data_IF_090664057749
#
_entry.id   IF_090664057749
#
_cell.length_a   1.000
_cell.length_b   1.000
_cell.length_c   1.000
_cell.angle_alpha   90.00
_cell.angle_beta   90.00
_cell.angle_gamma   90.00
#
_symmetry.space_group_name_H-M   'P 1'
#
loop_
_entity.id
_entity.type
_entity.pdbx_description
1 polymer ?
#
# COMPACT_ATOMS: atom_id res chain seq x y z
N UNK A 1 -32.93 48.55 -15.52
CA UNK A 1 -31.82 49.62 -15.72
C UNK A 1 -31.19 49.40 -14.17
N UNK A 2 -30.23 48.64 -14.02
CA UNK A 2 -28.95 48.58 -14.52
C UNK A 2 -28.44 49.94 -13.94
N UNK A 3 -26.88 49.84 -13.02
CA UNK A 3 -25.89 50.38 -13.24
C UNK A 3 -25.01 49.83 -12.21
N UNK A 4 -23.70 49.57 -13.03
CA UNK A 4 -22.54 48.82 -12.52
C UNK A 4 -21.97 49.57 -11.59
N UNK A 5 -21.08 49.10 -10.94
CA UNK A 5 -19.94 49.52 -10.39
C UNK A 5 -18.84 48.92 -10.21
N UNK A 6 -17.79 49.48 -10.27
CA UNK A 6 -16.11 48.73 -10.58
C UNK A 6 -16.01 48.98 -9.30
N UNK A 7 -15.39 48.70 -8.60
CA UNK A 7 -14.36 49.10 -7.62
C UNK A 7 -12.91 48.22 -7.65
N UNK A 8 -12.12 49.11 -7.99
CA UNK A 8 -11.01 48.64 -8.15
C UNK A 8 -10.30 48.69 -6.67
N UNK A 9 -9.48 47.23 -6.05
CA UNK A 9 -8.92 47.69 -5.42
C UNK A 9 -7.34 47.15 -5.55
N UNK A 10 -6.53 48.20 -5.46
CA UNK A 10 -5.36 47.79 -5.61
C UNK A 10 -4.79 47.24 -4.30
N UNK A 11 -4.37 46.42 -3.99
CA UNK A 11 -3.39 45.09 -3.28
C UNK A 11 -2.36 45.74 -3.11
N UNK A 12 -1.50 46.83 -2.14
CA UNK A 12 -0.22 46.74 -2.38
C UNK A 12 0.46 45.51 -1.20
N UNK A 13 1.75 45.14 -1.99
CA UNK A 13 2.39 44.29 -1.68
C UNK A 13 3.06 44.55 -0.20
N UNK A 14 3.35 44.17 0.72
CA UNK A 14 3.97 44.38 2.19
C UNK A 14 4.86 43.12 2.25
N UNK A 15 6.29 43.18 1.71
CA UNK A 15 7.61 42.66 1.70
C UNK A 15 7.98 42.75 3.09
N UNK A 16 7.48 41.73 4.10
CA UNK A 16 8.35 41.53 5.31
C UNK A 16 9.41 39.89 5.21
N UNK A 17 10.22 40.43 4.88
CA UNK A 17 11.73 40.01 5.06
C UNK A 17 11.72 39.79 6.73
N UNK A 18 11.84 38.46 7.17
CA UNK A 18 12.79 37.96 8.15
C UNK A 18 12.88 36.67 8.57
N UNK A 19 14.18 36.28 8.40
CA UNK A 19 14.12 34.71 9.31
C UNK A 19 15.09 33.97 8.84
N UNK A 20 16.20 33.36 8.70
CA UNK A 20 17.01 32.48 8.70
C UNK A 20 16.24 31.00 9.29
N UNK A 21 16.06 29.98 8.61
CA UNK A 21 16.22 28.60 9.23
C UNK A 21 16.35 28.04 8.26
N UNK A 22 17.90 27.17 8.25
CA UNK A 22 18.26 26.39 6.99
C UNK A 22 17.00 24.87 7.28
N UNK A 23 16.50 25.33 6.11
CA UNK A 23 15.38 24.32 5.52
C UNK A 23 16.18 24.14 4.36
N UNK A 24 17.06 22.95 4.35
CA UNK A 24 17.34 22.41 2.95
C UNK A 24 15.75 22.06 2.03
N UNK A 25 15.35 22.70 1.64
CA UNK A 25 14.42 21.93 0.15
C UNK A 25 14.36 20.85 0.28
N UNK A 26 13.29 20.12 0.91
CA UNK A 26 13.28 17.94 0.87
C UNK A 26 13.40 18.24 -0.66
N UNK A 27 13.96 17.73 -1.30
CA UNK A 27 13.90 17.29 -2.38
C UNK A 27 13.16 16.50 -3.16
N UNK A 28 12.11 16.80 -3.46
CA UNK A 28 11.12 16.12 -4.24
C UNK A 28 11.40 15.49 -5.23
N UNK A 29 11.52 13.76 -4.86
CA UNK A 29 11.94 13.07 -6.00
C UNK A 29 11.55 13.14 -7.40
N UNK A 30 11.31 13.14 -8.61
CA UNK A 30 10.75 12.35 -9.44
C UNK A 30 10.25 11.26 -9.56
N UNK A 31 8.56 11.61 -9.72
CA UNK A 31 8.31 9.84 -10.40
C UNK A 31 8.71 8.99 -10.46
N UNK A 32 9.65 9.44 -11.58
CA UNK A 32 11.12 8.13 -11.98
C UNK A 32 11.39 7.43 -10.64
N UNK A 33 12.23 8.16 -9.76
CA UNK A 33 12.93 8.25 -9.00
C UNK A 33 12.17 7.47 -7.63
N UNK A 34 11.41 8.09 -7.52
CA UNK A 34 10.36 7.61 -6.63
C UNK A 34 10.07 6.00 -6.45
N UNK A 35 9.49 5.79 -7.37
CA UNK A 35 9.37 4.46 -8.19
C UNK A 35 10.00 3.63 -9.06
N UNK A 36 10.88 4.02 -9.29
CA UNK A 36 12.23 3.40 -9.97
C UNK A 36 13.19 2.24 -8.80
N UNK A 37 13.15 1.27 -9.27
CA UNK A 37 13.95 0.39 -8.56
C UNK A 37 15.42 -0.60 -9.05
N UNK A 38 16.64 -0.36 -8.90
CA UNK A 38 17.62 -0.76 -9.03
C UNK A 38 18.27 -1.87 -8.55
N UNK A 39 17.68 -3.25 -9.29
CA UNK A 39 18.07 -4.50 -8.47
C UNK A 39 19.92 -4.97 -8.37
N UNK A 40 20.45 -3.95 -8.81
CA UNK A 40 21.86 -3.86 -8.35
C UNK A 40 22.04 -3.48 -7.40
N UNK A 41 21.30 -2.69 -6.78
CA UNK A 41 21.88 -2.20 -5.24
C UNK A 41 21.63 -3.28 -4.40
N UNK A 42 20.60 -4.62 -4.62
CA UNK A 42 20.62 -5.61 -3.54
C UNK A 42 21.70 -6.53 -3.75
N UNK A 43 22.74 -6.08 -2.21
CA UNK A 43 23.59 -7.04 -1.76
C UNK A 43 23.10 -8.90 -1.75
N UNK A 44 23.14 -9.79 -1.85
CA UNK A 44 22.35 -10.70 -1.94
C UNK A 44 24.16 -12.16 -1.72
N UNK A 45 23.88 -12.90 -1.07
CA UNK A 45 24.98 -13.53 -0.80
C UNK A 45 24.80 -14.72 -1.66
N UNK A 46 25.33 -15.60 -2.47
CA UNK A 46 25.08 -17.01 -2.91
C UNK A 46 24.93 -18.16 -1.56
N UNK A 47 23.71 -18.70 -2.61
CA UNK A 47 23.61 -20.12 -1.70
C UNK A 47 24.53 -21.21 -1.99
N UNK A 48 25.38 -21.12 -0.60
CA UNK A 48 25.85 -22.54 -1.00
C UNK A 48 25.53 -23.75 -1.40
N UNK A 49 26.08 -24.20 -2.51
CA UNK A 49 25.38 -25.59 -3.48
C UNK A 49 26.73 -26.43 -2.98
N UNK A 50 26.62 -26.50 -2.05
CA UNK A 50 27.20 -27.96 -1.11
C UNK A 50 26.17 -29.35 -1.69
N UNK A 51 24.65 -29.51 -2.13
CA UNK A 51 24.06 -30.60 -2.49
C UNK A 51 23.50 -30.89 -0.83
N UNK A 52 22.93 -30.00 -0.19
CA UNK A 52 22.94 -30.10 1.34
C UNK A 52 21.30 -29.96 1.27
N UNK A 53 20.49 -30.28 2.00
CA UNK A 53 19.40 -29.76 2.05
C UNK A 53 19.85 -28.55 3.16
N UNK A 54 18.22 -27.24 3.26
CA UNK A 54 18.48 -26.26 4.50
C UNK A 54 16.86 -26.35 5.02
N UNK A 55 16.99 -25.70 6.03
CA UNK A 55 15.47 -25.00 6.59
C UNK A 55 15.60 -23.63 6.05
N UNK A 56 14.37 -23.01 5.50
CA UNK A 56 14.27 -21.90 4.70
C UNK A 56 13.41 -20.78 6.56
N UNK A 57 13.74 -20.29 7.00
CA UNK A 57 13.38 -19.15 7.94
C UNK A 57 13.52 -17.52 7.66
N UNK A 58 12.53 -16.77 8.08
CA UNK A 58 12.99 -15.72 8.71
C UNK A 58 13.74 -15.66 9.75
N UNK A 59 15.47 -14.66 9.43
CA UNK A 59 16.19 -14.72 10.57
C UNK A 59 15.99 -13.09 10.87
N UNK A 60 15.28 -12.67 11.12
CA UNK A 60 14.85 -11.13 11.55
C UNK A 60 15.90 -10.95 12.77
N UNK A 61 15.76 -9.27 13.38
CA UNK A 61 16.44 -8.91 14.85
C UNK A 61 15.53 -7.63 14.68
N UNK A 62 15.42 -7.83 15.81
CA UNK A 62 14.62 -6.01 16.45
C UNK A 62 16.04 -4.99 15.82
N UNK A 63 14.35 -3.54 15.47
CA UNK A 63 15.41 -3.06 14.59
C UNK A 63 15.91 -3.12 13.07
N UNK A 64 15.54 -4.16 12.11
CA UNK A 64 15.77 -4.14 11.20
C UNK A 64 14.78 -3.80 10.33
N UNK A 65 14.98 -3.20 9.13
CA UNK A 65 14.37 -2.09 8.17
C UNK A 65 14.56 -2.52 7.19
N UNK A 66 13.23 -2.80 6.09
CA UNK A 66 13.10 -3.61 5.07
C UNK A 66 12.30 -2.66 3.83
N UNK A 67 12.71 -2.13 2.86
CA UNK A 67 11.83 -1.40 2.06
C UNK A 67 11.15 -2.46 0.92
N UNK A 68 10.08 -2.00 0.90
CA UNK A 68 9.82 -2.84 -0.31
C UNK A 68 8.78 -2.34 -1.78
N UNK A 69 9.07 -2.93 -3.13
CA UNK A 69 7.81 -2.20 -3.75
C UNK A 69 7.38 -3.03 -4.44
N UNK A 70 5.64 -3.10 -3.93
CA UNK A 70 5.04 -4.11 -4.15
C UNK A 70 4.33 -3.54 -5.38
N UNK A 71 4.78 -4.38 -6.43
CA UNK A 71 3.89 -4.42 -8.14
C UNK A 71 2.98 -5.04 -8.13
N UNK A 72 1.52 -4.80 -8.40
CA UNK A 72 0.58 -5.94 -8.70
C UNK A 72 -0.55 -5.62 -9.99
N UNK A 73 -0.33 -6.25 -11.18
CA UNK A 73 -0.96 -6.20 -12.64
C UNK A 73 -1.36 -7.19 -12.66
N UNK A 74 -3.01 -6.65 -12.69
CA UNK A 74 -4.01 -7.61 -13.08
C UNK A 74 -5.03 -7.08 -14.56
N UNK A 75 -5.00 -8.07 -15.43
CA UNK A 75 -5.41 -7.93 -16.39
C UNK A 75 -7.50 -8.51 -16.35
N UNK A 76 -8.41 -7.82 -16.47
CA UNK A 76 -9.31 -9.09 -16.07
C UNK A 76 -10.17 -8.59 -17.59
N UNK A 77 -10.94 -9.40 -18.20
CA UNK A 77 -11.85 -9.72 -19.22
C UNK A 77 -13.07 -10.13 -19.29
N UNK A 78 -13.98 -9.26 -19.27
CA UNK A 78 -15.46 -10.25 -18.66
C UNK A 78 -16.49 -10.02 -19.78
N UNK A 79 -17.12 -10.89 -20.36
CA UNK A 79 -17.63 -10.85 -21.38
C UNK A 79 -19.06 -11.18 -20.66
N UNK A 80 -20.20 -10.20 -21.06
CA UNK A 80 -21.67 -10.66 -20.60
C UNK A 80 -22.71 -10.41 -21.96
N UNK A 81 -23.21 -11.66 -21.72
CA UNK A 81 -23.78 -12.75 -22.90
C UNK A 81 -25.11 -12.17 -22.61
N UNK A 82 -26.27 -11.49 -23.53
CA UNK A 82 -27.71 -11.57 -23.29
C UNK A 82 -28.04 -11.30 -24.78
N UNK A 83 -28.69 -10.51 -25.49
CA UNK A 83 -29.16 -10.87 -26.71
C UNK A 83 -28.01 -10.33 -27.86
N UNK A 84 -27.21 -10.12 -27.06
CA UNK A 84 -25.99 -9.49 -27.44
C UNK A 84 -24.70 -9.67 -26.60
N UNK A 85 -23.03 -10.38 -27.45
CA UNK A 85 -22.19 -10.51 -26.52
C UNK A 85 -21.50 -8.76 -25.98
N UNK A 86 -21.32 -8.22 -24.96
CA UNK A 86 -21.00 -7.21 -24.58
C UNK A 86 -19.07 -7.63 -24.09
N UNK A 87 -18.27 -7.32 -24.24
CA UNK A 87 -16.53 -7.72 -23.30
C UNK A 87 -15.74 -6.28 -23.59
N UNK A 88 -16.14 -6.36 -21.91
CA UNK A 88 -15.10 -5.23 -21.18
C UNK A 88 -13.91 -5.87 -20.37
N UNK A 89 -12.77 -5.14 -21.15
CA UNK A 89 -11.49 -5.84 -20.04
C UNK A 89 -10.81 -3.72 -19.22
N UNK A 90 -10.85 -4.71 -18.53
CA UNK A 90 -10.04 -3.85 -17.40
C UNK A 90 -8.41 -4.10 -16.74
N UNK A 91 -7.59 -3.38 -17.44
CA UNK A 91 -5.98 -3.42 -17.18
C UNK A 91 -5.82 -3.02 -15.82
N UNK A 92 -5.07 -3.00 -14.68
CA UNK A 92 -4.93 -2.51 -13.56
C UNK A 92 -2.86 -2.94 -13.05
N UNK A 93 -2.39 -1.82 -13.02
CA UNK A 93 -1.02 -1.58 -12.04
C UNK A 93 -1.49 -1.20 -10.81
N UNK A 94 -1.36 -1.68 -9.98
CA UNK A 94 -0.97 -1.26 -8.61
C UNK A 94 0.55 -1.17 -7.97
N UNK A 95 1.14 0.55 -7.74
CA UNK A 95 2.35 0.11 -6.49
C UNK A 95 2.09 0.57 -5.41
N UNK A 96 3.15 0.13 -4.65
CA UNK A 96 3.32 0.37 -3.17
C UNK A 96 4.45 0.52 -2.72
N UNK A 97 4.74 1.60 -1.95
CA UNK A 97 6.00 1.38 -1.25
C UNK A 97 5.74 1.57 0.15
N UNK A 98 6.68 0.31 0.93
CA UNK A 98 6.43 -0.24 1.94
C UNK A 98 7.75 0.11 2.80
N UNK A 99 7.31 0.72 4.01
CA UNK A 99 8.67 0.24 5.47
C UNK A 99 8.23 -0.82 6.47
N UNK A 100 9.20 -2.02 6.51
CA UNK A 100 9.06 -2.75 7.38
C UNK A 100 9.92 -2.23 8.40
N UNK A 101 9.49 -2.60 9.80
CA UNK A 101 10.79 -1.93 10.73
C UNK A 101 10.21 -3.17 11.60
N UNK A 102 11.26 -4.10 12.19
CA UNK A 102 10.72 -4.99 12.82
C UNK A 102 10.92 -4.79 14.40
N UNK A 103 10.14 -4.79 15.34
CA UNK A 103 10.11 -4.24 16.46
C UNK A 103 10.76 -5.17 17.65
N UNK A 104 10.31 -6.34 17.21
CA UNK A 104 10.19 -7.65 18.30
C UNK A 104 10.38 -8.82 17.81
N UNK A 105 11.46 -9.34 18.34
CA UNK A 105 11.46 -11.37 17.81
C UNK A 105 11.46 -11.79 18.97
N UNK A 106 10.46 -13.15 19.35
CA UNK A 106 10.01 -13.74 20.56
C UNK A 106 11.03 -15.09 20.24
N UNK A 107 11.09 -15.59 21.45
CA UNK A 107 11.91 -17.01 21.73
C UNK A 107 11.62 -17.78 20.93
N UNK A 108 10.61 -18.03 19.69
CA UNK A 108 9.94 -19.01 19.14
C UNK A 108 10.56 -18.55 17.82
N UNK A 109 10.86 -17.22 17.41
CA UNK A 109 11.23 -16.51 16.30
C UNK A 109 10.20 -15.59 15.63
N UNK A 110 9.03 -16.06 15.98
CA UNK A 110 7.75 -15.09 15.32
C UNK A 110 8.09 -13.54 15.94
N UNK A 111 7.93 -12.61 14.75
CA UNK A 111 8.42 -11.27 14.53
C UNK A 111 7.05 -10.64 14.15
N UNK A 112 6.90 -9.20 15.47
CA UNK A 112 6.29 -8.43 15.36
C UNK A 112 6.65 -6.85 14.60
N UNK A 113 6.50 -6.70 13.40
CA UNK A 113 6.82 -6.05 12.71
C UNK A 113 5.97 -4.83 12.59
N UNK A 114 6.12 -3.52 12.82
CA UNK A 114 5.35 -1.95 12.64
C UNK A 114 5.51 -2.23 10.67
N UNK A 115 4.56 -2.09 10.13
CA UNK A 115 4.53 -1.61 8.53
C UNK A 115 4.06 0.20 8.24
N UNK A 116 4.34 0.72 7.25
CA UNK A 116 4.22 1.75 6.57
C UNK A 116 4.09 2.28 5.13
N UNK A 117 2.82 2.68 4.49
CA UNK A 117 2.74 2.60 2.91
C UNK A 117 3.16 4.17 3.14
N UNK A 118 4.21 4.44 2.28
CA UNK A 118 4.63 5.47 2.03
C UNK A 118 4.15 5.91 0.61
N UNK A 119 3.82 5.25 -0.07
CA UNK A 119 2.80 5.59 -1.00
C UNK A 119 1.88 4.59 -2.10
N UNK A 120 1.13 4.78 -2.69
CA UNK A 120 0.01 3.95 -2.78
C UNK A 120 -0.16 4.67 -4.86
N UNK A 121 0.02 4.10 -6.00
CA UNK A 121 0.10 4.67 -7.24
C UNK A 121 -0.59 3.29 -8.16
N UNK A 122 -2.19 4.31 -8.63
CA UNK A 122 -2.49 3.28 -9.41
C UNK A 122 -2.98 3.47 -10.42
N UNK A 123 -2.59 2.67 -11.67
CA UNK A 123 -2.12 3.14 -12.83
C UNK A 123 -3.70 2.19 -14.12
N UNK A 124 -4.99 2.45 -14.67
CA UNK A 124 -5.68 1.68 -14.60
C UNK A 124 -6.53 2.21 -16.38
N UNK A 125 -7.06 1.14 -16.58
CA UNK A 125 -7.74 1.33 -18.57
C UNK A 125 -8.85 0.36 -18.34
N UNK A 126 -9.65 1.08 -18.41
CA UNK A 126 -10.85 0.31 -18.66
C UNK A 126 -11.61 1.16 -20.27
N UNK A 127 -11.49 0.18 -21.47
CA UNK A 127 -12.47 0.39 -22.67
C UNK A 127 -11.81 1.80 -23.23
N UNK A 128 -10.84 1.87 -23.47
CA UNK A 128 -9.66 2.58 -24.34
C UNK A 128 -9.98 4.08 -22.80
N UNK A 129 -10.92 4.49 -21.91
CA UNK A 129 -10.24 4.98 -21.07
C UNK A 129 -9.35 4.90 -19.94
N UNK A 130 -8.67 6.11 -19.79
CA UNK A 130 -7.34 5.70 -18.87
C UNK A 130 -7.50 6.37 -17.58
N UNK A 131 -7.19 6.28 -16.51
CA UNK A 131 -7.02 7.17 -14.80
C UNK A 131 -5.95 6.39 -14.58
N UNK A 132 -5.24 7.84 -13.81
CA UNK A 132 -4.45 7.70 -12.48
C UNK A 132 -4.34 8.08 -11.63
N UNK A 133 -4.05 7.34 -10.96
CA UNK A 133 -4.50 8.53 -9.12
C UNK A 133 -3.27 7.86 -8.15
N UNK A 134 -2.79 8.88 -7.64
CA UNK A 134 -1.48 8.57 -6.55
C UNK A 134 -2.10 9.35 -4.96
N UNK A 135 -1.66 8.24 -4.10
CA UNK A 135 -1.88 9.01 -3.11
C UNK A 135 -1.63 9.98 -2.30
N UNK A 136 -1.97 10.89 -1.40
CA UNK A 136 -1.66 12.19 -1.13
C UNK A 136 -1.55 13.19 -1.84
N UNK A 137 -1.87 13.05 -3.51
CA UNK A 137 -2.27 14.45 -4.44
C UNK A 137 -3.53 14.70 -4.14
N UNK A 138 -3.98 15.41 -4.53
CA UNK A 138 -5.52 16.29 -4.79
C UNK A 138 -6.12 15.34 -5.70
N UNK A 139 -7.17 15.52 -5.28
CA UNK A 139 -8.09 14.24 -5.91
C UNK A 139 -9.36 15.14 -6.06
N UNK A 140 -10.20 15.25 -7.24
CA UNK A 140 -11.77 15.59 -6.92
C UNK A 140 -12.18 15.06 -6.21
N UNK A 141 -12.91 15.94 -5.57
CA UNK A 141 -13.97 15.28 -3.91
C UNK A 141 -14.90 14.61 -4.45
N UNK A 142 -15.81 14.94 -5.18
CA UNK A 142 -16.14 13.71 -6.40
C UNK A 142 -15.64 12.18 -6.23
N UNK A 143 -14.40 12.08 -6.30
CA UNK A 143 -13.53 11.09 -6.52
C UNK A 143 -12.81 10.38 -5.26
N UNK A 144 -12.97 11.19 -4.14
CA UNK A 144 -12.72 10.42 -2.85
C UNK A 144 -12.80 9.59 -2.22
N UNK A 145 -14.46 9.54 -2.35
CA UNK A 145 -14.79 7.93 -1.85
C UNK A 145 -14.44 7.27 -2.67
N UNK A 146 -14.29 7.12 -3.63
CA UNK A 146 -13.95 6.06 -4.64
C UNK A 146 -12.56 5.25 -4.30
N UNK A 147 -11.37 6.11 -4.08
CA UNK A 147 -10.17 6.01 -3.89
C UNK A 147 -9.66 5.91 -2.24
N UNK A 148 -11.12 5.68 -1.20
CA UNK A 148 -10.71 6.18 0.02
C UNK A 148 -10.14 4.86 0.81
N UNK A 149 -10.07 3.76 0.51
CA UNK A 149 -9.11 2.62 0.50
C UNK A 149 -7.60 3.11 0.35
N UNK A 150 -6.83 3.87 -0.30
CA UNK A 150 -6.24 3.71 -0.93
C UNK A 150 -5.45 5.15 -0.33
N UNK A 151 -6.15 6.02 -0.11
CA UNK A 151 -6.02 7.15 0.62
C UNK A 151 -5.85 6.87 2.16
N UNK A 152 -7.03 6.06 2.85
CA UNK A 152 -6.41 5.62 3.72
C UNK A 152 -5.27 5.12 4.43
N UNK A 153 -4.96 4.28 3.41
CA UNK A 153 -3.31 3.61 3.31
C UNK A 153 -2.59 4.34 3.94
N UNK A 154 -2.37 5.44 2.52
CA UNK A 154 -1.07 6.24 2.10
C UNK A 154 -0.75 7.05 3.90
N UNK A 155 0.79 7.68 3.70
CA UNK A 155 1.53 7.64 5.37
C UNK A 155 0.98 7.13 6.44
N UNK A 156 0.20 5.91 6.45
CA UNK A 156 -0.33 5.49 7.82
C UNK A 156 0.42 4.09 7.96
N UNK A 157 0.47 3.63 9.22
CA UNK A 157 0.89 2.47 9.83
C UNK A 157 0.25 1.44 10.84
N UNK A 158 0.33 0.28 10.77
CA UNK A 158 -0.13 -0.82 11.09
C UNK A 158 0.80 -1.67 11.55
N UNK A 159 0.69 -2.85 12.23
CA UNK A 159 1.56 -3.72 12.89
C UNK A 159 1.37 -5.39 12.69
N UNK A 160 1.80 -5.91 12.20
CA UNK A 160 1.87 -7.61 11.89
C UNK A 160 2.46 -8.15 12.55
N UNK A 161 2.60 -9.51 13.23
CA UNK A 161 3.08 -10.72 13.61
C UNK A 161 2.66 -11.89 13.15
N UNK A 162 4.24 -12.23 12.40
CA UNK A 162 3.98 -13.52 11.75
C UNK A 162 5.24 -14.57 12.18
N UNK A 163 5.19 -15.71 11.78
CA UNK A 163 5.92 -16.99 12.19
C UNK A 163 7.49 -16.67 11.48
N UNK A 164 8.36 -17.53 11.65
CA UNK A 164 9.96 -17.52 11.33
C UNK A 164 9.62 -18.13 9.63
N UNK A 165 8.22 -18.77 9.43
CA UNK A 165 8.27 -19.36 8.15
C UNK A 165 7.27 -18.32 7.25
N UNK A 166 6.97 -17.15 8.19
CA UNK A 166 5.96 -16.16 7.28
C UNK A 166 4.16 -16.70 7.00
N UNK A 167 4.12 -17.59 8.28
CA UNK A 167 2.58 -16.87 8.39
C UNK A 167 2.09 -16.10 9.04
N UNK A 168 1.11 -15.26 8.96
CA UNK A 168 0.55 -14.33 9.26
C UNK A 168 0.20 -14.70 10.20
N UNK A 169 0.29 -14.28 11.47
CA UNK A 169 -0.29 -14.74 13.18
C UNK A 169 -1.62 -13.57 13.24
N UNK A 170 -1.32 -12.52 12.80
CA UNK A 170 -1.72 -11.18 13.75
C UNK A 170 -1.42 -10.07 12.40
N UNK A 171 -3.10 -9.13 12.37
CA UNK A 171 -2.75 -7.89 11.77
C UNK A 171 -3.43 -6.62 12.77
N UNK A 172 -2.54 -5.93 13.46
CA UNK A 172 -3.27 -5.09 14.32
C UNK A 172 -2.44 -3.42 14.52
N UNK A 173 -3.14 -2.82 15.22
CA UNK A 173 -3.23 -1.06 14.97
C UNK A 173 -3.00 -0.82 13.96
N UNK A 174 -4.62 -1.04 13.42
CA UNK A 174 -5.29 -0.38 11.90
C UNK A 174 -6.00 0.97 12.07
N UNK A 175 -6.52 0.96 13.37
CA UNK A 175 -7.32 2.05 13.87
C UNK A 175 -6.99 3.36 13.21
N UNK A 176 -6.01 4.01 12.77
CA UNK A 176 -5.81 5.18 12.06
C UNK A 176 -6.10 4.97 10.52
N UNK A 177 -5.78 4.06 9.83
CA UNK A 177 -6.57 3.68 8.75
C UNK A 177 -7.90 3.46 8.43
N UNK A 178 -8.42 2.68 9.40
CA UNK A 178 -10.08 2.45 9.25
C UNK A 178 -10.72 3.68 10.16
N UNK A 179 -10.69 4.69 10.71
CA UNK A 179 -10.77 5.60 10.87
C UNK A 179 -10.63 6.69 10.22
N UNK A 180 -9.48 6.83 9.11
CA UNK A 180 -9.24 7.70 7.88
C UNK A 180 -9.77 6.97 6.89
N UNK A 181 -10.42 5.86 6.31
CA UNK A 181 -11.44 5.30 5.83
C UNK A 181 -12.57 5.86 5.96
N UNK A 182 -13.41 5.64 7.31
CA UNK A 182 -14.21 5.95 7.48
C UNK A 182 -14.96 7.71 7.46
N UNK A 183 -13.75 8.23 7.77
CA UNK A 183 -13.75 9.50 7.50
C UNK A 183 -13.94 10.35 5.89
N UNK A 184 -12.92 9.81 4.84
CA UNK A 184 -12.83 9.56 3.88
C UNK A 184 -14.41 9.26 3.26
N UNK A 185 -15.32 8.69 3.74
CA UNK A 185 -16.38 7.81 3.26
C UNK A 185 -17.16 8.48 3.71
N UNK A 186 -17.47 9.43 4.26
CA UNK A 186 -18.17 11.00 4.92
C UNK A 186 -19.12 10.14 6.07
N UNK A 187 -18.95 9.01 6.88
CA UNK A 187 -19.67 8.38 7.82
C UNK A 187 -18.98 8.36 9.43
N UNK A 188 -17.49 9.59 9.46
CA UNK A 188 -17.16 9.63 10.46
C UNK A 188 -18.28 9.96 11.69
N UNK A 189 -19.13 10.82 11.52
CA UNK A 189 -20.07 11.27 12.92
C UNK A 189 -21.70 10.68 12.86
N UNK A 190 -21.62 9.39 11.87
CA UNK A 190 -22.87 8.99 11.93
C UNK A 190 -22.88 7.53 12.06
N UNK A 191 -21.70 6.71 12.11
CA UNK A 191 -21.24 5.44 12.15
C UNK A 191 -21.18 5.14 13.66
N UNK A 192 -22.19 3.80 13.71
CA UNK A 192 -21.67 3.32 15.35
C UNK A 192 -20.60 2.63 16.01
N UNK A 193 -20.37 2.79 16.94
CA UNK A 193 -19.07 2.19 17.39
C UNK A 193 -19.16 0.48 16.83
N UNK A 194 -19.92 -0.48 17.21
CA UNK A 194 -19.98 -1.58 16.29
C UNK A 194 -19.68 -1.71 14.66
N UNK A 195 -20.31 -0.88 13.89
CA UNK A 195 -20.39 -0.85 12.78
C UNK A 195 -18.68 -0.45 12.52
N UNK A 196 -18.37 0.52 13.39
CA UNK A 196 -16.74 0.86 12.91
C UNK A 196 -15.23 0.17 13.51
N UNK A 197 -16.24 -0.90 14.50
CA UNK A 197 -15.14 -2.00 14.40
C UNK A 197 -15.26 -3.23 13.45
N UNK A 198 -16.48 -3.49 12.61
CA UNK A 198 -16.94 -4.29 11.46
C UNK A 198 -16.01 -3.66 9.94
N UNK A 199 -15.81 -2.59 10.27
CA UNK A 199 -15.06 -1.89 8.93
C UNK A 199 -13.94 -2.00 9.43
N UNK A 200 -13.57 -1.92 10.35
CA UNK A 200 -11.79 -2.03 10.69
C UNK A 200 -11.46 -3.94 10.81
N UNK A 201 -12.29 -4.77 10.98
CA UNK A 201 -11.94 -6.02 10.81
C UNK A 201 -11.90 -6.32 9.21
N UNK A 202 -12.93 -5.92 8.30
CA UNK A 202 -13.18 -5.86 6.99
C UNK A 202 -12.07 -5.27 6.22
N UNK A 203 -11.19 -3.88 6.61
CA UNK A 203 -10.03 -3.48 5.79
C UNK A 203 -8.98 -4.91 6.81
N UNK A 204 -8.72 -4.77 7.67
CA UNK A 204 -7.76 -6.11 8.26
C UNK A 204 -7.49 -7.31 7.13
N UNK A 205 -9.08 -7.80 7.46
CA UNK A 205 -9.30 -9.29 6.35
C UNK A 205 -9.25 -9.11 4.92
N UNK A 206 -9.41 -7.72 4.72
CA UNK A 206 -10.03 -7.66 2.96
C UNK A 206 -8.93 -6.96 2.33
N UNK A 207 -8.01 -6.38 2.66
CA UNK A 207 -6.74 -5.38 2.80
C UNK A 207 -5.64 -5.41 3.30
N UNK A 208 -5.57 -5.37 4.31
CA UNK A 208 -4.34 -5.10 5.14
C UNK A 208 -3.54 -6.43 4.86
N UNK A 209 -4.28 -7.97 5.50
CA UNK A 209 -3.64 -9.65 5.06
C UNK A 209 -3.28 -9.90 3.80
N UNK A 210 -4.01 -9.71 3.23
CA UNK A 210 -3.74 -9.93 1.63
C UNK A 210 -2.24 -8.88 1.25
N UNK A 211 -2.36 -7.89 1.33
CA UNK A 211 -1.34 -6.84 0.81
C UNK A 211 0.34 -7.27 1.74
N UNK A 212 0.07 -7.76 2.85
CA UNK A 212 0.52 -7.62 3.71
C UNK A 212 1.68 -9.35 3.14
N UNK A 213 0.83 -10.75 3.05
CA UNK A 213 1.11 -11.79 2.40
C UNK A 213 1.51 -11.87 0.96
N UNK A 214 2.07 -10.82 0.60
CA UNK A 214 2.57 -10.91 -1.01
C UNK A 214 4.33 -10.21 -0.46
N UNK A 215 4.36 -9.50 0.27
CA UNK A 215 5.60 -8.99 1.14
C UNK A 215 6.33 -9.90 1.66
N UNK A 216 5.29 -10.59 2.48
CA UNK A 216 5.47 -11.70 3.74
C UNK A 216 5.32 -12.58 3.19
N UNK A 217 6.00 -13.66 2.45
CA UNK A 217 5.62 -15.27 1.83
C UNK A 217 5.98 -16.16 2.69
N UNK A 218 4.85 -17.16 2.41
CA UNK A 218 5.37 -18.36 3.45
C UNK A 218 6.32 -19.50 2.79
N UNK A 219 7.76 -19.48 3.82
CA UNK A 219 8.25 -20.28 2.62
C UNK A 219 8.07 -21.87 3.23
N UNK A 220 8.85 -23.18 2.42
CA UNK A 220 8.52 -24.42 2.97
C UNK A 220 8.36 -24.86 4.50
N UNK A 221 8.06 -25.62 5.03
CA UNK A 221 7.98 -26.32 6.34
C UNK A 221 8.88 -27.21 6.38
N UNK A 222 9.17 -27.81 5.25
CA UNK A 222 10.30 -28.99 5.04
C UNK A 222 11.46 -28.87 4.73
N UNK A 223 12.51 -28.90 5.00
CA UNK A 223 13.76 -28.70 3.93
C UNK A 223 13.80 -28.75 2.32
N UNK A 224 14.73 -28.16 1.91
CA UNK A 224 14.70 -27.78 0.82
C UNK A 224 16.15 -27.65 0.38
N UNK A 225 16.11 -28.54 -1.29
CA UNK A 225 17.77 -28.44 -1.82
C UNK A 225 17.60 -26.67 -2.63
N UNK A 226 18.79 -26.30 -3.37
CA UNK A 226 18.40 -24.73 -4.38
C UNK A 226 17.93 -25.92 -5.56
N UNK A 227 17.06 -25.22 -6.16
CA UNK A 227 16.04 -25.28 -7.37
C UNK A 227 15.08 -25.90 -6.62
N UNK A 228 14.52 -26.29 -5.18
CA UNK A 228 13.28 -26.72 -5.04
C UNK A 228 12.19 -25.60 -5.27
N UNK A 229 11.40 -26.57 -5.75
CA UNK A 229 10.09 -25.63 -5.68
C UNK A 229 9.02 -26.24 -4.80
N UNK A 230 7.76 -25.45 -4.00
CA UNK A 230 6.87 -25.71 -3.55
C UNK A 230 5.57 -24.92 -3.43
N UNK A 231 4.40 -25.38 -3.30
CA UNK A 231 2.97 -24.85 -3.70
C UNK A 231 2.58 -24.09 -2.65
N UNK A 232 2.08 -22.70 -2.08
CA UNK A 232 1.59 -22.04 -1.19
C UNK A 232 0.18 -21.73 -1.53
N UNK A 233 -0.82 -22.06 -1.08
CA UNK A 233 -1.84 -21.26 -1.22
C UNK A 233 -2.24 -20.07 -0.40
N UNK A 234 -2.64 -19.22 -1.42
CA UNK A 234 -3.07 -17.47 -0.74
C UNK A 234 -4.30 -17.64 -0.61
N UNK A 235 -4.83 -16.93 0.30
CA UNK A 235 -6.09 -16.08 -0.14
C UNK A 235 -6.00 -15.31 -1.30
N UNK A 236 -7.68 -15.00 -1.99
CA UNK A 236 -7.24 -14.24 -3.77
C UNK A 236 -7.15 -12.88 -2.85
N UNK A 237 -6.45 -12.07 -3.76
CA UNK A 237 -6.50 -10.65 -4.00
C UNK A 237 -7.44 -9.94 -4.46
N UNK A 238 -7.96 -9.34 -3.37
CA UNK A 238 -9.25 -8.85 -3.91
C UNK A 238 -9.25 -7.26 -4.93
N UNK A 239 -9.39 -7.86 -6.00
CA UNK A 239 -9.85 -6.93 -7.44
C UNK A 239 -10.57 -5.88 -6.92
N UNK A 240 -10.40 -4.48 -7.10
CA UNK A 240 -11.29 -3.71 -7.03
C UNK A 240 -11.39 -3.46 -8.78
N UNK A 241 -12.72 -3.60 -8.94
CA UNK A 241 -13.76 -3.75 -9.75
C UNK A 241 -14.58 -2.57 -10.08
#
# INVERSE_FOLDING_TARGET
>A
MLKYLLVLVAFSFILISCGDKNNEPEKTLTDKEKYSFDSTDLKTDGIDDSGKPFLMEYKLKKGDKVVYRLTTISNNTQTITMDSSITAGVNQKIIYLIDLVVKEVDEEGATEAEIKINSVKLEASANKETFNFEAGKDIDSAKTHQFAEFQSLYNNQFSVRFSKKGDILEVFKADKISNKFIELKGAADTISVNDRNLIRQDLINGVLTPLITQIIRKVSDKEVYKDSTWQIQQAPVPLMV
#
